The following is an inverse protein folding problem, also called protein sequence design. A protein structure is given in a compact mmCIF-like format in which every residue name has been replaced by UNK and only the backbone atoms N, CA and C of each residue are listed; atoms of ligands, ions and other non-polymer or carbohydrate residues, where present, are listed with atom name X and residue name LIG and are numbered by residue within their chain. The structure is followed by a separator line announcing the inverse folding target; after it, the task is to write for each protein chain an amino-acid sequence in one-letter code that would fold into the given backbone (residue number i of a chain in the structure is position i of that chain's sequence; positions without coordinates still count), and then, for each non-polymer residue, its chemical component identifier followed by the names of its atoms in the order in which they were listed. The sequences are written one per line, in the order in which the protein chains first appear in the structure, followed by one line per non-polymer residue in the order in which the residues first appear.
data_IF_716896837504
#
_entry.id   IF_716896837504
#
_cell.length_a   1.000
_cell.length_b   1.000
_cell.length_c   1.000
_cell.angle_alpha   90.00
_cell.angle_beta   90.00
_cell.angle_gamma   90.00
#
_symmetry.space_group_name_H-M   'P 1'
#
loop_
_entity.id
_entity.type
_entity.pdbx_description
1 polymer ?
#
# COMPACT_ATOMS: atom_id res chain seq x y z
N UNK A 1 12.54 26.64 -16.15
CA UNK A 1 12.96 26.31 -15.28
C UNK A 1 14.46 25.88 -14.73
N UNK A 2 15.11 26.60 -13.73
CA UNK A 2 16.60 26.09 -13.55
C UNK A 2 16.76 25.13 -12.73
N UNK A 3 17.64 24.31 -12.50
CA UNK A 3 17.76 22.61 -11.46
C UNK A 3 17.54 23.59 -10.11
N UNK A 4 17.97 25.05 -9.87
CA UNK A 4 17.91 25.24 -8.48
C UNK A 4 16.28 25.41 -7.67
N UNK A 5 15.31 26.04 -9.22
CA UNK A 5 14.26 26.35 -8.85
C UNK A 5 13.38 24.64 -8.76
N UNK A 6 13.63 23.99 -9.19
CA UNK A 6 13.40 22.13 -9.51
C UNK A 6 13.24 21.72 -8.44
N UNK A 7 14.25 22.30 -7.97
CA UNK A 7 15.24 21.93 -6.66
C UNK A 7 14.39 22.16 -5.17
N UNK A 8 13.88 23.52 -5.40
CA UNK A 8 13.34 23.81 -4.44
C UNK A 8 11.76 23.25 -4.20
N UNK A 9 11.12 23.63 -5.86
CA UNK A 9 9.96 22.99 -5.79
C UNK A 9 9.86 21.53 -5.11
N UNK A 10 10.65 21.02 -5.36
CA UNK A 10 10.11 19.35 -5.15
C UNK A 10 10.53 19.26 -3.64
N UNK A 11 11.49 19.93 -3.10
CA UNK A 11 11.91 19.79 -1.85
C UNK A 11 10.40 20.40 -1.12
N UNK A 12 10.01 21.74 -1.34
CA UNK A 12 8.35 22.40 -1.09
C UNK A 12 7.65 20.58 -0.89
N UNK A 13 7.17 20.18 -2.11
CA UNK A 13 6.31 19.34 -2.92
C UNK A 13 6.45 17.48 -1.45
N UNK A 14 7.40 17.65 -0.79
CA UNK A 14 8.16 16.40 -0.45
C UNK A 14 7.20 17.08 0.80
N UNK A 15 7.70 18.21 1.59
CA UNK A 15 7.62 18.55 2.52
C UNK A 15 5.96 18.81 2.87
N UNK A 16 5.09 19.09 2.20
CA UNK A 16 3.25 19.20 2.01
C UNK A 16 3.11 17.92 1.80
N UNK A 17 3.74 17.29 1.21
CA UNK A 17 3.19 15.92 1.25
C UNK A 17 3.42 14.60 2.65
N UNK A 18 4.72 15.32 3.04
CA UNK A 18 4.96 14.39 4.48
C UNK A 18 3.68 14.90 5.45
N UNK A 19 3.28 16.62 5.61
CA UNK A 19 2.48 17.04 6.40
C UNK A 19 1.69 16.10 6.02
N UNK A 20 0.63 16.31 4.26
CA UNK A 20 -0.65 16.02 4.87
C UNK A 20 -0.83 14.33 4.77
N UNK A 21 0.44 13.89 4.79
CA UNK A 21 0.49 12.12 5.44
C UNK A 21 0.44 11.74 6.47
N UNK A 22 0.98 13.01 7.14
CA UNK A 22 0.56 13.08 8.82
C UNK A 22 -0.58 13.53 9.66
N UNK A 23 -0.83 14.46 8.81
CA UNK A 23 -2.41 15.04 9.43
C UNK A 23 -3.23 13.76 9.04
N UNK A 24 -3.35 12.62 7.98
CA UNK A 24 -4.17 11.48 7.61
C UNK A 24 -3.80 10.30 8.59
N UNK A 25 -2.55 9.91 9.50
CA UNK A 25 -2.34 9.39 10.20
C UNK A 25 -2.91 9.83 12.05
N UNK A 26 -2.74 11.37 11.87
CA UNK A 26 -3.63 11.58 13.19
C UNK A 26 -4.81 11.72 13.32
N UNK A 27 -5.75 12.20 12.17
CA UNK A 27 -7.24 12.08 11.85
C UNK A 27 -7.49 10.27 12.19
N UNK A 28 -6.99 9.67 11.66
CA UNK A 28 -7.23 8.11 11.98
C UNK A 28 -6.86 7.58 13.16
N UNK A 29 -5.77 8.11 13.87
CA UNK A 29 -5.64 7.91 15.37
C UNK A 29 -6.70 8.92 16.21
N UNK A 30 -6.89 9.82 16.14
CA UNK A 30 -8.35 10.66 16.39
C UNK A 30 -9.39 9.82 16.59
N UNK A 31 -10.02 9.59 15.58
CA UNK A 31 -10.99 8.44 15.31
C UNK A 31 -11.50 7.43 16.11
N UNK A 32 -10.07 6.40 16.69
CA UNK A 32 -9.77 5.34 17.64
C UNK A 32 -10.17 5.58 19.12
N UNK A 33 -10.41 6.86 19.66
CA UNK A 33 -10.63 7.39 20.69
C UNK A 33 -11.69 7.27 21.46
N UNK A 34 -12.86 7.70 20.44
CA UNK A 34 -14.27 8.39 20.47
C UNK A 34 -15.21 7.21 20.41
N UNK A 35 -15.64 6.24 21.51
CA UNK A 35 -17.07 5.64 21.46
C UNK A 35 -17.84 6.17 21.69
N UNK A 36 -18.16 6.66 20.54
CA UNK A 36 -19.97 7.00 20.54
C UNK A 36 -20.37 6.80 18.99
N UNK A 37 -22.03 6.38 19.11
CA UNK A 37 -22.53 5.69 18.24
C UNK A 37 -23.44 6.52 17.58
N UNK A 38 -22.51 7.25 16.30
CA UNK A 38 -23.04 8.37 15.33
C UNK A 38 -23.12 7.20 14.04
N UNK A 39 -24.14 7.34 13.16
CA UNK A 39 -24.63 7.00 12.19
C UNK A 39 -24.08 7.55 11.27
N UNK A 40 -23.54 7.03 10.88
CA UNK A 40 -22.23 6.72 9.84
C UNK A 40 -22.80 7.04 8.37
N UNK A 41 -23.14 8.16 7.96
CA UNK A 41 -23.82 8.40 6.77
C UNK A 41 -23.07 9.83 6.53
N UNK A 42 -21.48 9.89 6.37
CA UNK A 42 -21.27 11.36 5.31
C UNK A 42 -19.09 10.68 5.77
N UNK A 43 -18.36 11.39 4.70
CA UNK A 43 -17.34 11.78 4.89
C UNK A 43 -16.48 10.23 3.79
N UNK A 44 -16.86 9.67 2.67
CA UNK A 44 -16.12 8.99 1.81
C UNK A 44 -15.61 9.77 0.63
N UNK A 45 -16.46 11.17 0.53
CA UNK A 45 -16.21 11.85 -0.59
C UNK A 45 -14.73 12.70 -0.39
N UNK A 46 -14.55 12.82 0.94
CA UNK A 46 -12.98 13.70 1.17
C UNK A 46 -11.71 12.86 1.24
N UNK A 47 -11.94 11.72 1.61
CA UNK A 47 -10.62 10.58 1.58
C UNK A 47 -10.23 10.41 0.31
N UNK A 48 -11.65 10.30 -0.89
CA UNK A 48 -11.26 9.86 -2.42
C UNK A 48 -10.46 10.85 -3.16
N UNK A 49 -11.01 12.13 -2.76
CA UNK A 49 -10.26 13.43 -3.15
C UNK A 49 -9.23 13.42 -3.12
N UNK A 50 -8.77 13.29 -2.24
CA UNK A 50 -7.17 13.48 -0.94
C UNK A 50 -6.41 12.40 -1.94
N UNK A 51 -7.13 11.24 -1.74
CA UNK A 51 -6.30 10.19 -2.31
C UNK A 51 -5.90 10.42 -3.93
N UNK A 52 -6.51 11.29 -4.75
CA UNK A 52 -6.43 11.58 -6.24
C UNK A 52 -4.87 12.60 -5.94
N UNK A 53 -5.56 13.63 -5.03
CA UNK A 53 -4.15 14.70 -4.83
C UNK A 53 -2.79 14.50 -4.57
N UNK A 54 -3.13 13.19 -3.42
CA UNK A 54 -1.65 12.65 -3.34
C UNK A 54 -1.23 11.76 -4.37
N UNK A 55 -1.83 10.82 -5.03
CA UNK A 55 -0.84 10.64 -5.97
C UNK A 55 -0.58 11.54 -7.29
N UNK A 56 -1.39 12.90 -7.58
CA UNK A 56 -0.79 13.57 -8.79
C UNK A 56 0.26 14.38 -8.47
N UNK A 57 0.40 14.45 -6.82
CA UNK A 57 1.66 15.50 -6.08
C UNK A 57 2.68 14.39 -6.49
N UNK A 58 2.59 13.02 -5.80
CA UNK A 58 3.43 11.79 -5.73
C UNK A 58 4.29 11.71 -7.27
N UNK A 59 3.48 12.01 -8.83
CA UNK A 59 3.65 11.90 -10.43
C UNK A 59 4.14 13.33 -10.39
N UNK A 60 3.99 14.49 -9.65
CA UNK A 60 4.70 15.42 -9.86
C UNK A 60 6.27 15.65 -9.17
N UNK A 61 6.23 14.96 -8.51
CA UNK A 61 7.44 14.96 -7.17
C UNK A 61 8.61 14.27 -8.53
N UNK A 62 8.10 12.91 -9.08
CA UNK A 62 8.63 12.06 -9.78
C UNK A 62 9.02 12.70 -11.16
N UNK A 63 8.30 13.58 -11.55
CA UNK A 63 8.41 13.91 -12.86
C UNK A 63 9.78 15.11 -12.50
N UNK A 64 9.56 15.64 -10.92
CA UNK A 64 10.73 16.86 -11.03
C UNK A 64 11.91 15.95 -10.76
N UNK A 65 11.84 14.62 -10.16
CA UNK A 65 13.22 14.22 -10.62
C UNK A 65 13.84 13.54 -11.56
N UNK A 66 12.83 13.31 -12.27
CA UNK A 66 13.50 12.76 -14.04
C UNK A 66 13.85 13.95 -14.03
N UNK A 67 13.50 15.13 -14.54
CA UNK A 67 14.22 16.83 -15.01
C UNK A 67 15.15 16.98 -14.37
N UNK A 68 15.01 17.03 -12.99
CA UNK A 68 16.72 17.01 -12.46
C UNK A 68 17.23 16.32 -12.96
N UNK A 69 17.51 14.86 -13.49
CA UNK A 69 18.18 13.93 -13.77
C UNK A 69 18.65 13.93 -15.11
N UNK A 70 17.42 14.50 -16.21
CA UNK A 70 18.15 14.94 -17.46
C UNK A 70 18.37 16.39 -17.87
N UNK A 71 18.58 17.46 -16.83
CA UNK A 71 18.88 18.94 -17.37
C UNK A 71 20.44 18.72 -16.25
N UNK A 72 20.89 17.64 -15.52
CA UNK A 72 21.89 17.52 -14.81
C UNK A 72 23.37 16.53 -15.52
N UNK A 73 24.09 17.20 -16.10
CA UNK A 73 25.57 17.16 -16.56
C UNK A 73 26.84 16.95 -15.55
N UNK A 74 27.48 15.63 -15.25
CA UNK A 74 28.22 15.93 -14.01
C UNK A 74 29.33 16.42 -14.86
N UNK A 75 29.87 15.78 -16.02
CA UNK A 75 30.82 16.88 -16.82
C UNK A 75 30.97 18.18 -17.18
N UNK A 76 29.78 18.58 -17.15
CA UNK A 76 29.84 20.04 -17.27
C UNK A 76 29.02 20.89 -16.03
N UNK A 77 28.53 20.59 -15.30
CA UNK A 77 28.20 21.53 -14.42
C UNK A 77 29.25 21.92 -13.30
N UNK A 78 29.45 23.19 -12.66
CA UNK A 78 29.99 23.43 -11.27
C UNK A 78 29.43 22.83 -10.22
N UNK A 79 30.21 22.68 -9.16
CA UNK A 79 29.62 21.57 -8.34
C UNK A 79 28.89 20.26 -8.30
N UNK A 80 29.33 19.63 -8.77
CA UNK A 80 28.47 18.46 -9.67
C UNK A 80 28.27 17.41 -8.69
N UNK A 81 29.27 17.30 -7.49
CA UNK A 81 28.93 16.44 -6.20
C UNK A 81 27.54 16.70 -5.53
N UNK A 82 27.42 18.44 -4.98
CA UNK A 82 26.64 18.55 -4.57
C UNK A 82 25.37 18.56 -5.22
N UNK A 83 25.28 18.70 -6.43
CA UNK A 83 23.91 18.53 -6.98
C UNK A 83 23.76 16.64 -7.42
N UNK A 84 24.21 15.94 -7.47
CA UNK A 84 24.47 14.68 -7.32
C UNK A 84 23.98 14.05 -5.75
N UNK A 85 24.07 14.76 -4.76
CA UNK A 85 23.65 14.78 -3.63
C UNK A 85 22.32 14.94 -3.32
N UNK A 86 21.75 16.38 -3.50
CA UNK A 86 20.85 16.73 -3.71
C UNK A 86 19.92 16.23 -4.51
N UNK A 87 20.18 15.52 -6.02
CA UNK A 87 18.86 14.94 -6.55
C UNK A 87 18.99 13.22 -6.04
N UNK A 88 19.94 12.96 -5.32
CA UNK A 88 19.72 11.23 -5.03
C UNK A 88 19.02 11.50 -3.36
N UNK A 89 19.20 12.61 -2.44
CA UNK A 89 18.26 12.98 -1.75
C UNK A 89 16.46 13.04 -2.06
N UNK A 90 15.91 13.91 -2.98
CA UNK A 90 15.38 13.76 -3.38
C UNK A 90 14.56 12.29 -3.89
N UNK A 91 15.64 11.60 -4.47
CA UNK A 91 14.99 10.52 -5.05
C UNK A 91 14.88 9.57 -3.67
N UNK A 92 15.62 9.77 -2.57
CA UNK A 92 15.34 8.52 -1.75
C UNK A 92 14.14 9.27 -1.26
N UNK A 93 13.79 10.45 -0.77
CA UNK A 93 12.59 10.91 -0.07
C UNK A 93 11.06 10.93 -0.94
N UNK A 94 11.96 10.85 -2.22
CA UNK A 94 10.05 10.28 -2.78
C UNK A 94 10.24 8.76 -2.94
N UNK A 95 11.27 7.81 -2.80
CA UNK A 95 10.95 6.08 -2.56
C UNK A 95 10.90 5.97 -1.13
N UNK A 96 11.32 6.85 -0.23
CA UNK A 96 10.34 6.63 0.95
C UNK A 96 8.74 7.11 1.44
N UNK A 97 8.69 8.18 0.78
CA UNK A 97 7.17 8.59 0.89
C UNK A 97 5.77 7.66 -0.13
N UNK A 98 6.65 6.73 -0.85
CA UNK A 98 6.44 6.04 -1.77
C UNK A 98 5.34 4.89 -1.11
N UNK A 99 6.50 4.61 -0.02
CA UNK A 99 6.81 3.46 0.24
C UNK A 99 5.68 3.60 1.64
N UNK A 100 6.01 4.82 2.53
CA UNK A 100 5.04 5.22 3.56
C UNK A 100 3.40 5.58 3.23
N UNK A 101 3.07 5.89 2.15
CA UNK A 101 1.32 6.15 1.45
C UNK A 101 1.46 4.35 1.21
N UNK A 102 2.57 3.55 0.83
CA UNK A 102 1.48 2.54 0.67
C UNK A 102 1.24 1.51 1.59
N UNK A 103 2.00 1.72 2.51
CA UNK A 103 2.10 1.52 4.06
C UNK A 103 0.84 1.72 4.40
N UNK A 104 0.58 3.02 4.60
CA UNK A 104 -0.55 3.30 5.42
C UNK A 104 -2.07 3.15 4.80
N UNK A 105 -2.48 2.87 3.08
CA UNK A 105 -2.99 2.16 2.53
C UNK A 105 -3.89 1.16 3.00
N UNK A 106 -2.06 -0.04 2.93
CA UNK A 106 -2.53 -1.21 3.31
C UNK A 106 -3.30 -1.21 4.97
N UNK A 107 -2.58 -0.31 5.86
CA UNK A 107 -3.27 -0.56 6.92
C UNK A 107 -4.72 -0.12 7.01
N UNK A 108 -5.19 1.04 6.49
CA UNK A 108 -6.11 1.14 6.22
C UNK A 108 -7.34 0.30 5.28
N UNK A 109 -6.72 -0.27 4.80
CA UNK A 109 -7.98 -1.27 3.98
C UNK A 109 -7.76 -2.39 5.00
N UNK A 110 -7.20 -3.14 5.70
CA UNK A 110 -6.96 -4.43 7.00
C UNK A 110 -7.90 -3.86 7.85
N UNK A 111 -7.62 -2.26 8.49
CA UNK A 111 -8.74 -1.74 9.65
C UNK A 111 -10.31 -1.92 8.99
N UNK A 112 -10.12 -1.83 7.82
CA UNK A 112 -11.88 -1.75 7.23
C UNK A 112 -12.13 -3.27 7.46
N UNK A 113 -11.60 -4.01 6.72
CA UNK A 113 -11.23 -6.09 6.37
C UNK A 113 -11.95 -6.17 8.22
N UNK A 114 -11.24 -5.53 9.23
CA UNK A 114 -11.46 -6.36 10.50
C UNK A 114 -12.62 -5.29 11.19
N UNK A 115 -13.27 -4.22 10.72
CA UNK A 115 -14.76 -3.47 11.15
C UNK A 115 -15.88 -4.68 10.55
N UNK A 116 -15.46 -4.91 9.30
CA UNK A 116 -16.49 -5.33 8.52
C UNK A 116 -16.47 -6.78 9.13
N UNK A 117 -15.58 -7.48 9.50
CA UNK A 117 -15.89 -8.88 10.24
C UNK A 117 -16.32 -8.76 11.58
N UNK A 118 -16.09 -7.69 12.35
CA UNK A 118 -16.45 -7.32 13.24
C UNK A 118 -17.96 -7.30 13.23
N UNK A 119 -18.60 -6.28 12.76
CA UNK A 119 -19.89 -6.23 12.34
C UNK A 119 -20.64 -7.13 11.63
N UNK A 120 -20.00 -8.74 10.90
CA UNK A 120 -20.69 -9.51 10.47
C UNK A 120 -20.63 -10.55 11.58
N UNK A 121 -19.82 -11.17 12.37
CA UNK A 121 -19.89 -11.65 13.91
C UNK A 121 -21.20 -11.03 14.55
N UNK A 122 -21.02 -9.34 14.92
CA UNK A 122 -22.26 -8.74 15.78
C UNK A 122 -23.84 -9.15 14.87
N UNK A 123 -24.05 -9.26 13.67
CA UNK A 123 -25.31 -9.76 12.84
C UNK A 123 -25.58 -10.90 13.36
N UNK A 124 -24.46 -12.01 13.28
CA UNK A 124 -24.70 -13.05 13.92
C UNK A 124 -25.18 -13.64 15.27
N UNK A 125 -24.63 -12.65 16.07
CA UNK A 125 -25.00 -12.40 17.64
C UNK A 125 -26.51 -12.16 17.94
N UNK A 126 -26.31 -10.97 17.23
CA UNK A 126 -27.83 -10.47 17.34
C UNK A 126 -28.98 -11.18 17.09
N UNK A 127 -28.99 -11.70 15.85
CA UNK A 127 -29.89 -12.43 15.31
C UNK A 127 -30.45 -13.76 15.39
N UNK A 128 -29.30 -14.46 16.70
CA UNK A 128 -29.61 -15.12 17.94
C UNK A 128 -30.39 -15.36 19.33
N UNK A 129 -30.44 -13.84 19.45
CA UNK A 129 -31.21 -13.37 20.50
C UNK A 129 -32.66 -13.12 21.19
N UNK A 130 -33.49 -13.29 19.67
CA UNK A 130 -34.89 -13.31 19.06
C UNK A 130 -35.48 -14.31 19.06
N UNK A 131 -34.65 -15.51 19.00
CA UNK A 131 -35.21 -17.01 18.78
C UNK A 131 -35.19 -17.43 19.64
N UNK A 132 -36.32 -18.07 20.16
CA UNK A 132 -36.21 -19.70 21.00
C UNK A 132 -35.51 -20.83 20.79
N UNK A 133 -34.48 -20.45 19.86
CA UNK A 133 -34.03 -21.32 19.08
C UNK A 133 -31.86 -21.31 19.36
N UNK A 134 -31.55 -20.68 20.63
CA UNK A 134 -30.12 -20.65 20.77
C UNK A 134 -29.49 -21.71 20.66
N UNK A 135 -29.83 -22.99 20.84
CA UNK A 135 -28.97 -24.31 19.81
C UNK A 135 -28.89 -24.29 18.63
N UNK A 136 -29.55 -23.60 17.61
CA UNK A 136 -29.15 -23.50 16.21
C UNK A 136 -28.26 -22.65 15.74
N UNK A 137 -28.14 -21.68 16.97
CA UNK A 137 -26.92 -20.80 16.50
C UNK A 137 -25.83 -21.26 16.74
N UNK A 138 -25.52 -22.01 18.01
CA UNK A 138 -24.27 -22.69 18.07
C UNK A 138 -23.79 -23.73 17.20
N UNK A 139 -24.51 -23.88 16.81
CA UNK A 139 -24.44 -25.29 15.45
C UNK A 139 -23.88 -24.53 14.57
N UNK A 140 -24.61 -23.13 13.96
CA UNK A 140 -24.83 -22.32 13.08
C UNK A 140 -22.80 -21.96 12.91
N UNK A 141 -22.37 -21.11 14.00
CA UNK A 141 -21.41 -20.64 14.47
C UNK A 141 -20.54 -21.70 14.39
N UNK A 142 -20.62 -23.01 14.84
CA UNK A 142 -19.61 -24.13 14.17
C UNK A 142 -19.53 -24.73 13.22
N UNK A 143 -20.02 -24.45 12.18
CA UNK A 143 -20.29 -25.15 11.02
C UNK A 143 -19.87 -23.90 10.31
N UNK A 144 -20.14 -22.55 10.73
CA UNK A 144 -19.32 -21.32 10.16
C UNK A 144 -17.63 -21.71 10.03
N UNK A 145 -17.21 -21.68 11.93
CA UNK A 145 -15.82 -21.62 12.14
C UNK A 145 -15.30 -22.93 11.29
N UNK A 146 -15.19 -23.85 11.30
CA UNK A 146 -15.43 -25.30 9.85
C UNK A 146 -15.31 -24.81 9.09
N UNK A 147 -16.42 -23.52 8.04
CA UNK A 147 -15.92 -23.40 6.98
C UNK A 147 -14.88 -22.57 6.37
N UNK A 148 -14.63 -21.61 7.74
CA UNK A 148 -13.24 -20.44 7.65
C UNK A 148 -11.97 -21.30 7.76
N UNK A 149 -12.20 -22.34 8.65
CA UNK A 149 -11.17 -23.07 9.11
C UNK A 149 -10.90 -24.09 7.11
N UNK A 150 -11.40 -24.78 7.04
CA UNK A 150 -11.78 -25.44 5.64
C UNK A 150 -11.21 -24.27 4.25
N UNK A 151 -12.08 -23.01 4.32
CA UNK A 151 -11.02 -21.83 3.61
C UNK A 151 -9.80 -21.45 3.73
N UNK A 152 -9.37 -21.36 4.92
CA UNK A 152 -8.22 -21.03 5.02
C UNK A 152 -7.38 -22.47 4.58
N UNK A 153 -7.64 -22.83 5.20
CA UNK A 153 -6.96 -24.84 4.78
C UNK A 153 -6.16 -24.84 3.17
N UNK A 154 -7.53 -24.50 2.53
CA UNK A 154 -7.78 -24.78 0.73
C UNK A 154 -6.78 -23.84 0.09
N UNK A 155 -6.84 -22.23 1.17
CA UNK A 155 -6.01 -21.10 0.52
C UNK A 155 -4.70 -21.15 1.09
N UNK A 156 -3.90 -21.74 2.21
CA UNK A 156 -2.55 -22.52 2.12
C UNK A 156 -2.58 -23.09 1.55
N UNK A 157 -3.19 -24.32 1.13
CA UNK A 157 -2.70 -25.26 0.12
C UNK A 157 -2.20 -24.92 -1.68
N UNK A 158 -3.41 -23.33 -1.87
CA UNK A 158 -3.25 -22.76 -2.92
C UNK A 158 -2.07 -22.09 -3.37
N UNK A 159 -1.53 -21.31 -2.14
CA UNK A 159 -0.42 -20.80 -1.88
C UNK A 159 0.65 -21.57 -2.03
N UNK A 160 0.49 -22.99 -1.79
CA UNK A 160 1.97 -24.11 -1.65
C UNK A 160 1.80 -23.98 -2.97
N UNK A 161 0.83 -24.32 -3.54
CA UNK A 161 0.43 -24.67 -4.96
C UNK A 161 1.16 -23.32 -6.00
N UNK A 162 1.15 -22.59 -5.36
CA UNK A 162 1.36 -21.11 -6.53
C UNK A 162 3.03 -21.20 -6.05
N UNK A 163 3.41 -21.40 -5.25
CA UNK A 163 4.90 -21.74 -4.76
C UNK A 163 5.29 -22.79 -5.41
N UNK A 164 5.37 -23.90 -5.64
CA UNK A 164 5.15 -25.10 -6.15
C UNK A 164 5.91 -24.84 -7.77
N UNK A 165 4.91 -24.28 -8.40
CA UNK A 165 4.59 -23.72 -9.65
C UNK A 165 5.47 -22.34 -10.21
N UNK A 166 5.13 -21.53 -9.33
CA UNK A 166 6.46 -20.60 -9.26
C UNK A 166 7.92 -20.81 -9.48
N UNK A 167 8.46 -21.79 -8.64
CA UNK A 167 9.74 -22.32 -8.39
C UNK A 167 9.93 -23.32 -9.47
N UNK A 168 8.97 -24.41 -10.01
CA UNK A 168 9.00 -24.66 -11.48
C UNK A 168 9.44 -24.23 -12.34
N UNK A 169 8.71 -22.71 -12.77
CA UNK A 169 8.67 -22.03 -13.97
C UNK A 169 10.12 -21.18 -13.47
N UNK A 170 10.81 -20.92 -12.47
CA UNK A 170 12.07 -20.55 -12.34
C UNK A 170 13.27 -21.24 -12.46
N UNK A 171 13.24 -22.70 -12.08
CA UNK A 171 13.92 -23.70 -12.81
C UNK A 171 13.86 -23.36 -14.33
N UNK A 172 13.19 -24.02 -15.49
CA UNK A 172 12.83 -24.07 -16.53
C UNK A 172 13.27 -22.42 -16.83
N UNK A 173 12.84 -21.35 -16.89
CA UNK A 173 13.43 -20.04 -17.25
C UNK A 173 14.93 -19.82 -17.13
N UNK A 174 14.94 -20.54 -15.94
CA UNK A 174 17.00 -21.11 -15.58
C UNK A 174 17.48 -21.45 -16.42
N UNK A 175 16.79 -23.09 -17.34
CA UNK A 175 17.18 -23.76 -18.18
C UNK A 175 17.26 -23.00 -19.22
N UNK A 176 16.57 -22.82 -20.12
CA UNK A 176 16.16 -21.72 -20.93
C UNK A 176 17.47 -20.69 -20.85
N UNK A 177 18.04 -20.09 -20.08
CA UNK A 177 18.66 -19.31 -19.91
C UNK A 177 20.41 -19.73 -20.41
N UNK A 178 20.43 -20.98 -19.49
CA UNK A 178 21.93 -21.21 -19.35
C UNK A 178 21.75 -22.00 -21.19
N UNK A 179 20.58 -22.66 -21.59
CA UNK A 179 21.33 -22.83 -23.31
C UNK A 179 20.92 -21.43 -24.19
N UNK A 180 20.72 -20.81 -23.42
CA UNK A 180 21.19 -19.49 -24.73
C UNK A 180 22.26 -19.19 -24.61
N UNK A 181 22.47 -19.26 -23.10
CA UNK A 181 24.30 -18.79 -22.61
C UNK A 181 25.60 -19.88 -23.94
N UNK A 182 24.87 -21.03 -23.34
CA UNK A 182 26.08 -22.06 -24.53
C UNK A 182 25.38 -21.85 -25.99
N UNK A 183 24.82 -21.30 -26.74
CA UNK A 183 24.27 -21.01 -27.70
C UNK A 183 25.26 -19.85 -28.56
N UNK A 184 25.41 -18.98 -27.53
CA UNK A 184 25.82 -17.38 -27.54
C UNK A 184 27.77 -17.41 -27.52
N UNK A 185 28.38 -18.68 -27.22
CA UNK A 185 29.71 -18.91 -27.38
C UNK A 185 30.48 -19.51 -28.14
N UNK A 186 29.60 -19.93 -29.32
CA UNK A 186 30.23 -20.39 -30.55
C UNK A 186 30.09 -19.05 -31.70
#
# INVERSE_FOLDING_TARGET
MSLEELWKVGRSLVFDLQSKLGDLEDKEKGNNGTNNNTNNNHDDGDDESLNILINEKMNELNRIVDTCKELFDPLTMRNSSSWTIRIRSLEEDHNTLRQDISSYYRKKQQRIEKLERDKLYQNLRYRNVNSDQATDGFLQESRYLENESNSLNRSNQMTDSIFSTGTGIMEKLNDQRKRLEVIFLI
#
